data_IF_979846183844
#
_entry.id   IF_979846183844
#
_cell.length_a   1.000
_cell.length_b   1.000
_cell.length_c   1.000
_cell.angle_alpha   90.00
_cell.angle_beta   90.00
_cell.angle_gamma   90.00
#
_symmetry.space_group_name_H-M   'P 1'
#
loop_
_entity.id
_entity.type
_entity.pdbx_description
1 polymer ?
#
# COMPACT_ATOMS: atom_id res chain seq x y z
N UNK A 1 -12.44 18.74 -9.42
CA UNK A 1 -11.65 19.02 -8.18
C UNK A 1 -12.21 17.92 -7.42
N UNK A 2 -10.93 17.18 -6.71
CA UNK A 2 -11.31 15.95 -6.40
C UNK A 2 -12.40 15.93 -4.71
N UNK A 3 -13.07 15.12 -4.71
CA UNK A 3 -14.20 14.73 -3.95
C UNK A 3 -13.94 14.69 -2.32
N UNK A 4 -12.15 14.79 -2.23
CA UNK A 4 -11.23 14.17 -1.23
C UNK A 4 -11.09 16.30 -0.50
N UNK A 5 -10.85 16.99 -1.46
CA UNK A 5 -10.62 18.80 -1.24
C UNK A 5 -11.74 18.80 -0.20
N UNK A 6 -12.51 18.75 -0.28
CA UNK A 6 -14.11 19.30 0.43
C UNK A 6 -14.57 17.99 1.50
N UNK A 7 -13.99 16.78 1.75
CA UNK A 7 -14.47 15.96 3.16
C UNK A 7 -13.53 16.70 4.29
N UNK A 8 -15.04 16.52 5.04
CA UNK A 8 -14.68 17.27 6.29
C UNK A 8 -13.67 16.19 7.19
N UNK A 9 -13.79 14.70 6.76
CA UNK A 9 -13.41 14.15 7.45
C UNK A 9 -11.46 13.82 6.90
N UNK A 10 -11.18 14.79 5.91
CA UNK A 10 -9.28 15.20 5.99
C UNK A 10 -9.35 16.46 6.13
N UNK A 11 -10.18 17.51 7.19
CA UNK A 11 -9.70 18.48 6.98
C UNK A 11 -8.87 18.90 8.13
N UNK A 12 -8.99 17.79 8.66
CA UNK A 12 -7.35 17.94 9.81
C UNK A 12 -6.18 17.46 9.24
N UNK A 13 -6.09 16.61 8.09
CA UNK A 13 -4.82 16.51 7.62
C UNK A 13 -3.78 17.51 7.71
N UNK A 14 -2.19 17.37 7.92
CA UNK A 14 -1.31 18.40 8.10
C UNK A 14 -0.74 18.27 6.83
N UNK A 15 -1.53 17.95 6.03
CA UNK A 15 -0.67 17.67 4.32
C UNK A 15 -0.03 19.48 3.67
N UNK A 16 0.36 19.64 3.19
CA UNK A 16 0.90 21.32 2.66
C UNK A 16 0.97 21.98 3.78
N UNK A 17 0.80 21.76 5.42
CA UNK A 17 1.30 22.67 6.14
C UNK A 17 2.83 22.80 6.23
N UNK A 18 3.27 23.68 7.34
CA UNK A 18 4.75 23.63 7.54
C UNK A 18 4.70 22.59 8.48
N UNK A 19 5.95 21.28 8.73
CA UNK A 19 5.64 20.36 9.37
C UNK A 19 6.73 20.86 10.91
N UNK A 20 6.35 20.46 12.00
CA UNK A 20 6.85 20.44 13.51
C UNK A 20 7.12 19.42 13.69
N UNK A 21 8.05 18.44 13.52
CA UNK A 21 8.45 17.42 14.25
C UNK A 21 8.26 17.29 15.42
N UNK A 22 7.21 16.58 16.39
CA UNK A 22 7.15 16.10 17.60
C UNK A 22 8.55 15.12 17.54
N UNK A 23 9.21 15.67 18.78
CA UNK A 23 10.01 14.55 19.22
C UNK A 23 9.87 13.53 20.28
N UNK A 24 8.89 13.87 20.63
CA UNK A 24 8.07 13.27 22.17
C UNK A 24 6.58 12.44 21.76
N UNK A 25 6.53 11.35 22.67
CA UNK A 25 5.43 10.19 21.61
C UNK A 25 3.97 11.59 22.21
N UNK A 26 3.65 11.50 20.65
CA UNK A 26 2.14 11.53 20.71
C UNK A 26 1.38 10.71 19.49
N UNK A 27 0.46 9.94 20.07
CA UNK A 27 -0.63 9.04 19.50
C UNK A 27 -1.88 10.30 18.23
N UNK A 28 -1.47 11.28 18.87
CA UNK A 28 -2.75 11.83 18.24
C UNK A 28 -2.46 12.68 16.90
N UNK A 29 -0.90 12.73 16.89
CA UNK A 29 -0.93 12.79 15.20
C UNK A 29 -0.71 11.86 14.60
N UNK A 30 -1.35 10.47 14.81
CA UNK A 30 -2.35 9.88 13.64
C UNK A 30 -3.88 10.23 13.03
N UNK A 31 -3.74 10.09 11.90
CA UNK A 31 -4.65 10.48 10.95
C UNK A 31 -5.36 9.56 10.31
N UNK A 32 -6.44 8.58 10.58
CA UNK A 32 -7.38 7.52 9.85
C UNK A 32 -7.94 8.46 8.81
N UNK A 33 -8.06 7.47 7.56
CA UNK A 33 -8.83 7.54 6.62
C UNK A 33 -9.85 6.77 6.17
N UNK A 34 -11.16 7.15 6.36
CA UNK A 34 -11.87 6.10 6.03
C UNK A 34 -11.71 5.79 4.46
N UNK A 35 -11.80 3.99 4.71
CA UNK A 35 -11.77 3.59 3.43
C UNK A 35 -13.60 3.49 2.21
N UNK A 36 -14.57 4.13 3.09
CA UNK A 36 -15.59 4.08 2.51
C UNK A 36 -15.52 5.32 1.28
N UNK A 37 -15.01 6.55 1.56
CA UNK A 37 -14.44 7.35 0.73
C UNK A 37 -14.40 6.97 -0.53
N UNK A 38 -13.23 6.05 -0.90
CA UNK A 38 -12.71 4.90 -2.27
C UNK A 38 -14.30 3.88 -2.65
N UNK A 39 -14.22 3.45 -1.36
CA UNK A 39 -15.18 1.88 -1.89
C UNK A 39 -16.45 2.50 -2.33
N UNK A 40 -16.96 3.39 -2.45
CA UNK A 40 -18.01 3.95 -2.39
C UNK A 40 -18.31 4.08 -4.15
N UNK A 41 -17.09 4.84 -4.75
CA UNK A 41 -16.94 4.68 -5.88
C UNK A 41 -16.12 3.58 -6.73
N UNK A 42 -15.72 2.50 -6.00
CA UNK A 42 -15.86 0.76 -6.53
C UNK A 42 -16.93 0.44 -6.90
N UNK A 43 -17.88 0.74 -6.07
CA UNK A 43 -19.52 -0.03 -6.12
C UNK A 43 -19.28 -1.17 -4.89
N UNK A 44 -18.23 -1.23 -3.85
CA UNK A 44 -18.16 -2.13 -3.16
C UNK A 44 -18.91 -2.08 -1.81
N UNK A 45 -20.03 -3.07 -1.78
CA UNK A 45 -20.56 -3.14 -0.73
C UNK A 45 -20.03 -3.57 0.30
N UNK A 46 -21.12 -3.54 1.37
CA UNK A 46 -20.25 -4.31 2.78
C UNK A 46 -19.65 -5.80 2.45
N UNK A 47 -19.69 -6.21 1.35
CA UNK A 47 -18.74 -8.01 1.31
C UNK A 47 -17.83 -7.11 0.66
N UNK A 48 -16.49 -7.28 0.98
CA UNK A 48 -15.42 -7.31 -0.01
C UNK A 48 -15.33 -8.59 -0.96
N UNK A 49 -14.57 -8.46 -1.82
CA UNK A 49 -14.73 -9.29 -2.87
C UNK A 49 -13.22 -9.87 -3.03
N UNK A 50 -12.27 -9.29 -2.12
CA UNK A 50 -10.97 -9.70 -1.47
C UNK A 50 -10.72 -9.79 -0.36
N UNK A 51 -9.69 -10.39 0.36
CA UNK A 51 -8.90 -10.61 1.91
C UNK A 51 -8.04 -9.86 1.40
N UNK A 52 -6.95 -9.13 2.33
CA UNK A 52 -6.01 -9.11 2.10
C UNK A 52 -5.45 -8.17 3.17
N UNK A 53 -3.87 -7.42 3.25
CA UNK A 53 -3.77 -6.45 4.40
C UNK A 53 -2.84 -5.03 3.67
N UNK A 54 -2.91 -4.22 3.94
CA UNK A 54 -1.76 -3.33 3.62
C UNK A 54 -0.06 -3.15 4.29
N UNK A 55 0.55 -4.23 3.91
CA UNK A 55 2.03 -4.33 4.61
C UNK A 55 2.55 -3.23 4.46
N UNK A 56 3.06 -2.58 5.73
CA UNK A 56 3.97 -1.64 5.75
C UNK A 56 5.71 -2.09 6.29
N UNK A 57 6.54 -1.21 5.99
CA UNK A 57 7.94 -1.89 5.86
C UNK A 57 8.80 0.17 6.62
N UNK A 58 8.63 -0.33 8.18
CA UNK A 58 9.29 1.25 9.21
C UNK A 58 10.65 0.73 8.97
N UNK A 59 11.12 1.76 8.06
CA UNK A 59 12.91 1.86 8.26
C UNK A 59 13.76 2.36 9.08
N UNK A 60 13.22 3.63 9.64
CA UNK A 60 13.34 4.62 10.23
C UNK A 60 13.23 4.63 11.67
N UNK A 61 13.03 3.29 12.53
CA UNK A 61 12.22 3.18 13.91
C UNK A 61 13.26 3.82 14.76
N UNK A 62 12.97 4.24 15.54
CA UNK A 62 14.01 4.82 16.72
C UNK A 62 13.36 5.47 18.23
N UNK A 63 14.12 5.15 19.36
CA UNK A 63 13.45 5.47 20.33
C UNK A 63 14.69 5.31 21.30
N UNK A 64 14.68 5.89 22.67
CA UNK A 64 15.57 5.94 23.68
C UNK A 64 15.54 4.82 24.36
N UNK A 65 15.94 3.84 25.23
CA UNK A 65 16.03 2.92 26.20
C UNK A 65 15.83 3.82 27.49
N UNK A 66 15.82 3.47 28.70
CA UNK A 66 15.80 3.68 30.04
C UNK A 66 16.62 4.46 30.27
N UNK A 67 17.84 4.24 30.03
CA UNK A 67 19.37 4.84 30.43
C UNK A 67 19.53 6.14 29.25
N UNK A 68 18.78 6.17 28.20
CA UNK A 68 18.74 7.51 26.96
C UNK A 68 19.88 7.29 25.79
N UNK A 69 19.75 5.91 25.76
CA UNK A 69 20.52 5.70 24.65
C UNK A 69 19.76 5.15 23.53
N UNK A 70 20.01 5.70 22.03
CA UNK A 70 19.22 5.48 21.44
C UNK A 70 19.16 3.79 20.45
N UNK A 71 18.01 3.60 20.56
CA UNK A 71 17.44 2.34 19.89
C UNK A 71 17.08 2.14 18.16
N UNK A 72 17.71 1.47 17.67
CA UNK A 72 16.97 1.33 16.01
C UNK A 72 16.19 -0.21 15.80
N UNK A 73 15.21 0.11 15.18
CA UNK A 73 15.04 -1.50 14.82
C UNK A 73 14.34 -0.90 12.82
N UNK A 74 13.55 -2.67 12.69
CA UNK A 74 13.25 -2.13 11.58
C UNK A 74 11.21 -2.65 11.92
N UNK A 75 10.27 -2.27 11.81
CA UNK A 75 9.42 -2.23 11.98
C UNK A 75 8.32 -3.38 10.84
N UNK A 76 7.67 -3.81 10.95
CA UNK A 76 6.28 -4.54 10.05
C UNK A 76 5.16 -4.29 10.52
N UNK A 77 4.33 -4.06 10.12
CA UNK A 77 2.88 -3.42 10.03
C UNK A 77 1.60 -4.24 9.17
N UNK A 78 1.34 -4.72 9.69
CA UNK A 78 -0.27 -5.28 8.55
C UNK A 78 -0.96 -4.99 9.11
N UNK A 79 -1.82 -3.83 8.57
CA UNK A 79 -3.28 -3.45 8.35
C UNK A 79 -4.48 -4.13 7.32
N UNK A 80 -5.47 -4.63 8.37
CA UNK A 80 -6.57 -5.59 7.39
C UNK A 80 -6.82 -4.88 6.65
N UNK A 81 -7.38 -5.55 5.32
CA UNK A 81 -8.08 -4.56 4.02
C UNK A 81 -9.59 -4.51 4.79
N UNK A 82 -9.86 -5.05 5.49
CA UNK A 82 -11.49 -5.20 6.56
C UNK A 82 -11.20 -3.90 7.43
N UNK A 83 -10.32 -3.34 7.38
CA UNK A 83 -10.25 -1.88 8.75
C UNK A 83 -10.78 -0.80 8.52
N UNK A 84 -11.83 -0.34 9.11
CA UNK A 84 -12.43 0.72 8.69
C UNK A 84 -11.72 1.91 8.14
N UNK A 85 -10.70 2.05 8.66
CA UNK A 85 -9.42 3.21 7.96
C UNK A 85 -8.15 2.65 7.12
N UNK A 86 -7.72 3.37 6.73
CA UNK A 86 -6.14 3.60 5.61
C UNK A 86 -5.80 4.59 7.29
N UNK A 87 -4.04 4.87 7.13
CA UNK A 87 -3.49 5.26 7.65
C UNK A 87 -2.85 6.00 6.99
N UNK A 88 -3.60 7.68 7.24
CA UNK A 88 -2.44 8.53 6.49
C UNK A 88 -0.83 8.22 6.48
N UNK A 89 -0.20 8.74 5.71
CA UNK A 89 1.29 8.01 5.51
C UNK A 89 2.32 9.37 6.10
N UNK A 90 1.94 10.25 6.03
CA UNK A 90 2.81 11.68 6.25
C UNK A 90 2.40 11.61 8.17
N UNK A 91 0.62 11.40 8.18
CA UNK A 91 0.98 11.34 9.66
C UNK A 91 1.46 10.41 10.58
N UNK A 92 1.14 8.90 9.75
CA UNK A 92 2.43 7.66 10.24
C UNK A 92 3.61 8.47 10.89
N UNK A 93 4.33 8.90 9.75
CA UNK A 93 5.70 9.44 9.91
C UNK A 93 5.86 10.59 11.03
N UNK A 94 4.75 11.14 11.55
CA UNK A 94 5.16 12.26 12.25
C UNK A 94 4.65 11.41 13.31
N UNK A 95 4.10 10.84 13.62
CA UNK A 95 4.02 9.64 14.78
C UNK A 95 5.21 8.83 15.21
N UNK A 96 5.90 8.10 14.01
CA UNK A 96 7.07 7.25 14.08
C UNK A 96 8.45 8.60 14.62
N UNK A 97 8.28 9.50 13.88
CA UNK A 97 9.24 10.41 14.61
C UNK A 97 9.13 10.84 16.10
N UNK A 98 8.20 10.89 16.67
CA UNK A 98 7.24 11.48 18.29
C UNK A 98 8.15 10.46 19.55
N UNK A 99 8.20 9.20 18.36
CA UNK A 99 9.30 8.25 18.98
C UNK A 99 11.05 8.75 19.62
N UNK A 100 11.27 8.98 18.43
CA UNK A 100 12.90 9.58 18.69
C UNK A 100 13.50 9.97 20.18
N UNK A 101 12.74 10.90 20.83
CA UNK A 101 13.02 11.35 22.12
C UNK A 101 12.25 10.47 23.39
N UNK A 102 11.67 9.85 22.85
CA UNK A 102 10.98 9.10 23.73
C UNK A 102 11.64 7.95 24.19
N UNK A 103 11.33 7.73 25.94
CA UNK A 103 12.20 6.47 26.63
C UNK A 103 10.98 5.26 26.33
N UNK A 104 11.52 4.14 26.39
CA UNK A 104 10.63 3.01 26.52
C UNK A 104 11.81 1.81 27.25
N UNK A 105 11.11 1.06 28.09
CA UNK A 105 11.79 0.56 29.11
C UNK A 105 12.74 -0.65 28.26
N UNK A 106 11.93 -1.28 27.09
CA UNK A 106 11.80 -2.35 26.66
C UNK A 106 11.34 -2.27 24.64
N UNK A 107 11.60 -3.67 24.66
CA UNK A 107 11.50 -3.91 23.01
C UNK A 107 9.86 -4.15 22.87
N UNK A 108 8.84 -4.70 23.71
CA UNK A 108 8.10 -5.05 24.07
C UNK A 108 6.92 -4.07 24.35
N UNK A 109 7.45 -3.12 25.18
CA UNK A 109 6.50 -2.11 25.50
C UNK A 109 6.78 -1.06 24.10
N UNK A 110 7.56 -0.96 22.88
CA UNK A 110 7.68 0.01 21.83
C UNK A 110 6.63 -0.74 20.53
N UNK A 111 6.62 -2.17 20.78
CA UNK A 111 6.21 -3.25 19.70
C UNK A 111 4.47 -2.92 20.49
N UNK A 112 3.68 -3.21 21.91
CA UNK A 112 2.71 -3.37 22.36
C UNK A 112 1.85 -1.60 22.06
N UNK A 113 2.85 -0.56 21.80
CA UNK A 113 2.26 1.08 21.90
C UNK A 113 2.37 1.09 20.46
N UNK A 114 2.75 0.72 19.65
CA UNK A 114 2.60 0.56 17.71
C UNK A 114 0.90 -0.15 17.83
N UNK A 115 1.14 -1.49 18.29
CA UNK A 115 0.02 -2.21 18.28
C UNK A 115 -0.81 -1.60 18.63
N UNK A 116 -1.52 -0.76 19.72
CA UNK A 116 -2.39 -0.25 20.46
C UNK A 116 -2.83 0.98 19.42
N UNK A 117 -1.85 2.12 18.89
CA UNK A 117 -2.43 3.34 18.55
C UNK A 117 -3.14 2.98 16.59
N UNK A 118 -2.34 1.60 16.45
CA UNK A 118 -2.29 1.54 14.97
C UNK A 118 -3.70 0.88 14.94
N UNK A 119 -4.13 0.09 16.19
CA UNK A 119 -5.17 -0.89 15.57
C UNK A 119 -6.47 0.14 16.15
N UNK A 120 -6.27 1.10 16.95
CA UNK A 120 -7.50 2.25 17.50
C UNK A 120 -7.18 2.67 16.13
N UNK A 121 -6.58 3.58 15.50
CA UNK A 121 -6.53 4.62 14.29
C UNK A 121 -7.36 3.71 12.78
N UNK A 122 -6.39 2.60 12.61
CA UNK A 122 -6.97 1.87 11.81
C UNK A 122 -8.65 1.25 11.86
N UNK A 123 -9.08 1.09 13.06
CA UNK A 123 -10.59 0.80 13.59
C UNK A 123 -10.34 -0.92 13.77
N UNK A 124 -9.08 -1.34 13.42
CA UNK A 124 -9.10 -2.91 13.79
C UNK A 124 -8.00 -3.58 13.67
N UNK A 125 -7.60 -4.55 14.85
CA UNK A 125 -6.75 -5.01 15.18
C UNK A 125 -5.84 -4.94 13.86
N UNK A 126 -4.26 -4.68 14.47
CA UNK A 126 -3.26 -4.95 13.41
C UNK A 126 -2.45 -5.39 14.33
N UNK A 127 -1.41 -6.27 13.04
CA UNK A 127 -0.10 -7.14 13.46
C UNK A 127 0.56 -6.04 13.72
N UNK A 128 1.82 -6.00 14.49
CA UNK A 128 2.86 -5.15 14.41
C UNK A 128 4.17 -6.07 14.69
N UNK A 129 5.48 -6.13 14.31
CA UNK A 129 6.16 -7.16 14.46
C UNK A 129 7.35 -5.48 14.54
N UNK A 130 8.42 -5.82 15.34
CA UNK A 130 9.42 -5.18 15.20
C UNK A 130 11.03 -5.61 15.40
N UNK A 131 11.64 -5.47 14.88
CA UNK A 131 12.79 -6.60 14.46
C UNK A 131 14.22 -5.55 14.83
N UNK A 132 15.36 -6.37 15.37
CA UNK A 132 16.41 -5.92 15.50
C UNK A 132 17.14 -5.62 13.72
N UNK A 133 18.24 -4.49 13.42
CA UNK A 133 18.51 -4.70 12.29
C UNK A 133 18.95 -5.71 11.36
N UNK A 134 20.18 -6.25 12.25
CA UNK A 134 20.39 -7.90 12.00
C UNK A 134 19.55 -9.09 11.62
N UNK A 135 18.09 -8.72 11.89
CA UNK A 135 17.67 -9.82 11.74
C UNK A 135 17.18 -10.05 9.99
N UNK A 136 17.48 -8.88 9.23
CA UNK A 136 17.09 -8.45 7.84
C UNK A 136 18.67 -9.06 6.99
N UNK A 137 19.63 -9.69 8.15
CA UNK A 137 21.01 -9.76 7.29
C UNK A 137 21.09 -10.93 6.33
N UNK A 138 21.35 -11.17 5.31
CA UNK A 138 21.20 -11.94 4.06
C UNK A 138 19.84 -12.35 3.80
N UNK A 139 19.06 -11.05 3.68
CA UNK A 139 17.68 -11.83 3.30
C UNK A 139 17.72 -11.03 1.18
N UNK A 140 17.73 -11.83 0.85
CA UNK A 140 17.42 -11.40 -0.66
C UNK A 140 17.16 -10.36 -0.81
N UNK A 141 17.58 -9.48 -1.85
CA UNK A 141 16.49 -8.33 -2.79
C UNK A 141 15.85 -8.95 -3.99
N UNK A 142 14.69 -9.51 -4.08
CA UNK A 142 13.69 -10.19 -4.70
C UNK A 142 13.04 -9.21 -5.83
N UNK A 143 13.33 -10.21 -6.75
CA UNK A 143 11.91 -9.59 -8.05
C UNK A 143 11.10 -9.78 -8.33
N UNK A 144 9.12 -9.56 -8.56
CA UNK A 144 8.55 -10.16 -8.81
C UNK A 144 8.14 -11.49 -9.90
N UNK A 145 7.47 -12.33 -9.68
CA UNK A 145 7.07 -13.77 -10.12
C UNK A 145 6.84 -14.04 -11.76
N UNK A 146 6.76 -14.18 -12.65
CA UNK A 146 6.07 -14.66 -13.47
C UNK A 146 6.43 -14.17 -14.52
N UNK A 147 5.65 -13.74 -15.57
CA UNK A 147 6.17 -12.83 -16.75
C UNK A 147 6.16 -11.32 -16.44
N UNK A 148 7.36 -10.66 -16.93
CA UNK A 148 7.09 -9.00 -17.04
C UNK A 148 6.38 -8.43 -18.26
N UNK A 149 5.19 -7.97 -18.24
CA UNK A 149 4.84 -7.04 -19.14
C UNK A 149 5.40 -6.06 -19.98
N UNK A 150 6.22 -5.30 -19.42
CA UNK A 150 6.86 -4.07 -19.55
C UNK A 150 7.93 -3.89 -20.95
N UNK A 151 7.51 -4.74 -21.79
CA UNK A 151 8.34 -4.81 -23.09
C UNK A 151 7.78 -4.87 -24.33
N UNK A 152 5.79 -4.57 -23.90
CA UNK A 152 5.07 -4.81 -25.14
C UNK A 152 5.64 -3.47 -26.09
N UNK A 153 5.15 -3.54 -27.77
CA UNK A 153 5.51 -3.03 -28.75
C UNK A 153 4.55 -1.98 -28.82
N UNK A 154 4.25 -1.39 -28.16
CA UNK A 154 2.44 -0.29 -27.75
C UNK A 154 3.00 1.30 -27.80
N UNK A 155 2.01 1.98 -28.30
CA UNK A 155 2.45 3.30 -28.29
C UNK A 155 1.41 4.07 -27.46
N UNK A 156 1.78 4.47 -26.39
CA UNK A 156 0.73 5.52 -25.16
C UNK A 156 0.40 6.78 -26.15
N UNK A 157 -1.18 7.27 -25.68
CA UNK A 157 -1.00 8.06 -26.10
C UNK A 157 -1.82 9.45 -25.09
N UNK A 158 -2.02 8.73 -24.26
CA UNK A 158 -2.86 9.14 -22.66
C UNK A 158 -2.36 8.19 -21.36
N UNK A 159 -2.17 9.15 -20.81
CA UNK A 159 -1.75 9.04 -19.27
C UNK A 159 -3.10 9.08 -18.80
N UNK A 160 -4.05 9.12 -18.87
CA UNK A 160 -5.06 9.59 -18.09
C UNK A 160 -5.82 7.83 -17.50
N UNK A 161 -6.69 8.05 -16.32
CA UNK A 161 -6.85 6.52 -15.84
C UNK A 161 -8.36 6.32 -16.63
N UNK A 162 -8.40 5.07 -17.46
CA UNK A 162 -9.37 4.65 -17.71
C UNK A 162 -9.52 2.73 -17.33
N UNK A 163 -10.53 3.16 -16.67
CA UNK A 163 -10.85 1.36 -16.88
C UNK A 163 -11.17 0.18 -17.86
N UNK A 164 -12.05 1.20 -18.83
CA UNK A 164 -12.24 0.79 -20.33
C UNK A 164 -11.61 0.32 -21.11
N UNK A 165 -10.04 0.09 -20.51
CA UNK A 165 -8.65 -0.20 -21.38
C UNK A 165 -8.60 -1.61 -21.02
N UNK A 166 -9.54 -2.36 -19.87
CA UNK A 166 -9.53 -3.51 -19.56
C UNK A 166 -10.50 -4.30 -20.82
N UNK A 167 -11.34 -3.69 -21.45
CA UNK A 167 -12.70 -4.16 -22.24
C UNK A 167 -12.07 -4.92 -23.66
N UNK A 168 -12.41 -6.10 -23.00
CA UNK A 168 -12.37 -7.71 -24.32
C UNK A 168 -10.35 -7.99 -23.94
N UNK A 169 -9.68 -7.52 -22.93
CA UNK A 169 -8.38 -8.04 -22.28
C UNK A 169 -8.54 -9.61 -22.07
N UNK A 170 -9.41 -10.11 -21.83
CA UNK A 170 -9.95 -12.02 -21.66
C UNK A 170 -10.07 -12.07 -22.80
N UNK A 171 -9.08 -13.38 -23.16
CA UNK A 171 -9.51 -14.12 -24.07
C UNK A 171 -9.68 -15.41 -24.13
N UNK A 172 -9.89 -16.48 -25.05
CA UNK A 172 -11.14 -17.67 -25.07
C UNK A 172 -9.67 -18.79 -24.26
N UNK A 173 -8.46 -18.63 -23.97
CA UNK A 173 -7.61 -19.89 -23.36
C UNK A 173 -7.89 -19.34 -22.19
N UNK A 174 -7.68 -20.48 -21.07
CA UNK A 174 -8.13 -20.68 -19.52
C UNK A 174 -6.81 -20.54 -19.45
N UNK A 175 -5.82 -19.87 -18.25
CA UNK A 175 -4.78 -20.54 -17.91
C UNK A 175 -4.72 -19.95 -16.31
N UNK A 176 -3.72 -20.84 -15.48
CA UNK A 176 -3.55 -20.12 -14.31
C UNK A 176 -1.70 -19.71 -14.37
N UNK A 177 -1.73 -18.00 -14.36
CA UNK A 177 -0.29 -17.22 -14.33
C UNK A 177 0.21 -16.31 -13.91
N UNK A 178 1.05 -15.64 -13.68
CA UNK A 178 1.60 -14.28 -12.61
C UNK A 178 2.25 -13.54 -13.79
N UNK A 179 1.52 -12.31 -14.07
CA UNK A 179 2.20 -10.92 -14.35
C UNK A 179 2.84 -10.06 -14.05
N UNK A 180 3.62 -9.34 -14.06
CA UNK A 180 3.86 -8.09 -13.19
C UNK A 180 4.66 -7.19 -14.05
N UNK A 181 4.30 -5.79 -13.70
CA UNK A 181 5.06 -4.63 -14.76
C UNK A 181 5.28 -3.96 -13.38
N UNK A 182 6.75 -3.40 -13.83
CA UNK A 182 7.40 -2.34 -12.95
C UNK A 182 6.95 -0.82 -13.52
N UNK A 183 6.04 -0.54 -14.06
CA UNK A 183 5.84 0.61 -14.76
C UNK A 183 4.87 1.30 -14.09
N UNK A 184 4.28 0.82 -13.47
CA UNK A 184 2.98 1.34 -12.01
C UNK A 184 3.36 2.95 -11.60
N UNK A 185 2.81 3.93 -11.46
CA UNK A 185 3.11 5.01 -10.88
C UNK A 185 1.57 5.76 -11.22
N UNK A 186 1.11 6.32 -9.78
CA UNK A 186 0.49 7.04 -9.49
C UNK A 186 0.78 8.08 -8.85
N UNK A 187 -0.35 8.99 -8.64
CA UNK A 187 0.14 10.30 -7.69
C UNK A 187 -0.48 10.35 -6.40
N UNK A 188 0.09 10.47 -4.84
CA UNK A 188 -0.24 10.83 -4.04
C UNK A 188 -2.06 11.94 -4.16
N UNK A 189 -2.96 11.58 -3.86
CA UNK A 189 -4.05 12.12 -3.82
C UNK A 189 -4.05 13.52 -3.17
N UNK A 190 -3.39 14.12 -2.06
CA UNK A 190 -3.19 15.17 -1.21
C UNK A 190 -2.12 15.92 -1.70
N UNK A 191 -0.75 14.94 -2.36
CA UNK A 191 0.75 16.50 -2.30
C UNK A 191 0.52 16.21 -3.97
N UNK A 192 0.42 15.33 -4.79
CA UNK A 192 0.62 15.27 -5.94
C UNK A 192 1.68 14.70 -6.30
N UNK A 193 2.60 14.23 -5.03
CA UNK A 193 3.57 13.64 -5.19
C UNK A 193 3.48 12.20 -6.05
N UNK A 194 4.60 12.13 -7.02
CA UNK A 194 4.79 10.38 -7.65
C UNK A 194 5.30 9.78 -6.58
N UNK A 195 4.02 8.48 -6.82
CA UNK A 195 4.07 7.08 -6.13
C UNK A 195 4.46 6.17 -7.10
N UNK A 196 5.83 5.66 -7.08
CA UNK A 196 6.23 4.51 -7.91
C UNK A 196 6.08 3.19 -7.44
N UNK A 197 5.68 2.67 -8.67
CA UNK A 197 5.32 0.89 -7.56
C UNK A 197 5.73 0.09 -8.51
N UNK A 198 5.70 -1.55 -8.08
CA UNK A 198 5.70 -2.45 -8.76
C UNK A 198 4.07 -3.43 -8.61
N UNK A 199 3.67 -4.18 -9.67
CA UNK A 199 2.28 -5.10 -9.34
C UNK A 199 2.66 -6.13 -9.90
N UNK A 200 2.26 -7.21 -9.28
CA UNK A 200 2.11 -8.54 -9.37
C UNK A 200 0.63 -9.35 -9.60
N UNK A 201 0.00 -9.31 -10.36
CA UNK A 201 -0.99 -10.17 -10.74
C UNK A 201 -0.77 -10.93 -10.65
N UNK A 202 -1.62 -12.10 -10.11
CA UNK A 202 -1.93 -13.42 -10.42
C UNK A 202 -3.04 -14.25 -10.61
N UNK A 203 -3.49 -14.99 -11.23
CA UNK A 203 -4.73 -15.07 -11.68
C UNK A 203 -4.93 -16.67 -12.19
N UNK A 204 -6.24 -16.75 -12.19
CA UNK A 204 -6.88 -17.91 -12.82
C UNK A 204 -7.75 -17.62 -13.68
N UNK A 205 -8.37 -17.98 -15.33
CA UNK A 205 -9.29 -17.48 -15.71
C UNK A 205 -8.90 -17.10 -17.26
N UNK A 206 -10.02 -16.66 -18.31
CA UNK A 206 -9.14 -16.27 -19.66
C UNK A 206 -8.28 -15.56 -19.49
N UNK A 207 -7.28 -15.85 -20.37
CA UNK A 207 -5.79 -15.41 -20.54
C UNK A 207 -5.73 -14.18 -21.43
N UNK A 208 -4.98 -13.39 -20.54
CA UNK A 208 -5.06 -11.35 -20.71
C UNK A 208 -4.63 -11.29 -21.75
N UNK A 209 -4.85 -10.23 -22.49
CA UNK A 209 -4.10 -9.29 -23.51
C UNK A 209 -3.46 -8.46 -22.86
N UNK A 210 -1.73 -8.69 -22.59
CA UNK A 210 -0.70 -8.18 -22.10
C UNK A 210 -0.65 -6.54 -22.50
N UNK A 211 -1.04 -6.39 -23.71
CA UNK A 211 -1.01 -4.91 -24.39
C UNK A 211 -2.10 -4.03 -23.53
N UNK A 212 -3.55 -4.22 -23.68
CA UNK A 212 -4.43 -3.85 -23.04
C UNK A 212 -4.16 -3.50 -21.56
N UNK A 213 -3.61 -4.91 -20.61
CA UNK A 213 -3.24 -4.57 -19.04
C UNK A 213 -2.05 -3.64 -19.05
N UNK A 214 -0.56 -3.53 -20.13
CA UNK A 214 -0.29 -2.97 -19.65
C UNK A 214 -0.71 -1.83 -19.91
N UNK A 215 -1.56 -1.21 -21.18
CA UNK A 215 -2.50 0.28 -20.75
C UNK A 215 -3.04 0.47 -19.90
N UNK A 216 -3.48 0.03 -19.35
CA UNK A 216 -4.47 -0.24 -18.27
C UNK A 216 -3.38 0.43 -16.97
N UNK A 217 -2.14 -0.18 -16.73
CA UNK A 217 -1.48 0.26 -15.64
C UNK A 217 -0.67 1.42 -15.90
N UNK A 218 -0.57 1.93 -17.39
CA UNK A 218 0.23 3.44 -17.38
C UNK A 218 -0.99 4.52 -17.53
N UNK A 219 -2.03 4.12 -17.57
CA UNK A 219 -3.32 5.01 -17.30
C UNK A 219 -3.55 5.46 -15.64
N UNK A 220 -3.02 4.46 -14.89
CA UNK A 220 -2.46 5.38 -13.21
C UNK A 220 -1.37 6.40 -13.40
N UNK A 221 -0.69 7.33 -14.50
CA UNK A 221 0.23 7.69 -14.45
C UNK A 221 -0.04 8.95 -14.11
N UNK A 222 -0.88 10.03 -14.38
CA UNK A 222 -1.68 11.33 -13.59
C UNK A 222 -2.88 10.96 -12.91
N UNK A 223 -2.86 9.63 -11.99
CA UNK A 223 -4.04 9.72 -11.51
C UNK A 223 -3.64 9.63 -10.13
N UNK A 224 -4.47 10.82 -9.01
CA UNK A 224 -4.16 10.60 -7.78
C UNK A 224 -5.26 9.91 -6.58
N UNK A 225 -4.70 8.84 -6.13
CA UNK A 225 -5.53 8.20 -5.65
C UNK A 225 -4.23 7.69 -4.19
N UNK A 226 -4.51 6.65 -3.00
CA UNK A 226 -3.92 6.45 -2.00
C UNK A 226 -3.23 4.73 -2.97
N UNK A 227 -2.44 4.37 -2.20
CA UNK A 227 -1.88 3.00 -2.44
C UNK A 227 -2.64 2.23 -2.45
N UNK A 228 -3.27 1.96 -1.23
CA UNK A 228 -4.25 0.75 -1.07
C UNK A 228 -5.42 0.91 -2.01
N UNK A 229 -5.40 1.84 -2.24
CA UNK A 229 -7.28 2.39 -3.23
C UNK A 229 -6.52 1.79 -4.26
N UNK A 230 -5.21 1.99 -4.71
CA UNK A 230 -5.11 1.85 -6.16
C UNK A 230 -4.83 0.23 -6.80
N UNK A 231 -4.55 -0.20 -5.70
CA UNK A 231 -4.66 -1.98 -5.68
C UNK A 231 -5.99 -2.37 -5.61
N UNK A 232 -7.22 -1.66 -4.84
CA UNK A 232 -8.46 -2.35 -4.75
C UNK A 232 -9.52 -1.83 -5.82
N UNK A 233 -8.78 -1.16 -6.72
CA UNK A 233 -9.18 -0.41 -8.06
C UNK A 233 -8.80 -1.36 -8.92
N UNK A 234 -7.54 -1.42 -9.03
CA UNK A 234 -6.62 -2.56 -10.11
C UNK A 234 -7.94 -4.27 -9.67
N UNK A 235 -7.93 -4.72 -8.49
CA UNK A 235 -8.53 -5.92 -8.43
C UNK A 235 -10.15 -5.87 -8.92
N UNK A 236 -10.38 -4.47 -8.29
CA UNK A 236 -12.03 -4.57 -8.84
C UNK A 236 -11.98 -4.48 -10.35
N UNK A 237 -11.33 -3.80 -10.99
CA UNK A 237 -11.58 -3.32 -12.18
C UNK A 237 -10.85 -5.01 -13.19
N UNK A 238 -10.05 -6.11 -12.62
CA UNK A 238 -10.07 -7.14 -13.60
C UNK A 238 -11.27 -8.21 -13.01
N UNK A 239 -11.58 -7.90 -12.13
CA UNK A 239 -13.32 -8.99 -11.38
C UNK A 239 -13.75 -8.49 -12.85
N UNK A 240 -14.17 -7.26 -12.78
CA UNK A 240 -15.53 -6.61 -13.26
C UNK A 240 -14.97 -7.05 -15.25
N UNK A 241 -14.20 -6.87 -15.66
CA UNK A 241 -13.74 -6.75 -16.68
C UNK A 241 -13.20 -8.09 -17.54
N UNK A 242 -12.17 -8.28 -16.56
CA UNK A 242 -11.78 -9.35 -16.89
C UNK A 242 -12.20 -11.40 -16.40
N UNK A 243 -12.89 -11.31 -15.36
CA UNK A 243 -13.78 -12.35 -14.09
C UNK A 243 -13.00 -13.26 -14.38
N UNK A 244 -11.54 -13.43 -13.72
CA UNK A 244 -10.91 -14.76 -13.06
C UNK A 244 -11.90 -15.10 -12.00
N UNK A 245 -11.35 -16.14 -12.02
CA UNK A 245 -12.06 -17.14 -10.77
C UNK A 245 -11.41 -17.46 -9.82
N UNK A 246 -10.18 -16.75 -9.92
CA UNK A 246 -9.40 -16.45 -8.94
C UNK A 246 -8.16 -14.81 -8.95
N UNK A 247 -8.04 -14.16 -8.17
CA UNK A 247 -7.49 -13.27 -8.21
C UNK A 247 -6.49 -12.77 -7.25
N UNK A 248 -5.03 -12.60 -7.25
CA UNK A 248 -4.68 -11.94 -6.10
C UNK A 248 -3.24 -10.38 -7.12
N UNK A 249 -3.45 -9.42 -6.29
CA UNK A 249 -3.11 -8.11 -6.98
C UNK A 249 -2.12 -7.95 -5.29
N UNK A 250 -0.60 -7.47 -5.97
CA UNK A 250 0.05 -7.36 -4.71
C UNK A 250 0.68 -6.10 -5.36
N UNK A 251 0.94 -4.90 -5.25
CA UNK A 251 1.95 -3.68 -5.28
C UNK A 251 2.94 -3.73 -4.16
N UNK A 252 4.30 -3.45 -4.81
CA UNK A 252 5.28 -3.08 -4.10
C UNK A 252 5.78 -1.10 -4.24
N UNK A 253 5.46 -0.66 -3.40
CA UNK A 253 6.08 0.86 -3.67
C UNK A 253 6.96 1.35 -3.20
N UNK A 254 7.65 2.04 -3.88
CA UNK A 254 8.87 2.90 -3.28
C UNK A 254 9.05 3.05 -2.27
N UNK A 255 9.84 3.62 -1.29
CA UNK A 255 9.65 3.89 -0.07
C UNK A 255 9.58 5.35 0.02
N UNK A 256 8.98 5.99 0.55
CA UNK A 256 8.97 7.97 1.23
C UNK A 256 8.83 7.98 2.56
N UNK A 257 10.13 8.93 2.83
CA UNK A 257 10.65 9.54 4.02
C UNK A 257 10.63 8.21 5.29
N UNK A 258 10.95 6.71 5.15
CA UNK A 258 11.14 5.81 5.95
C UNK A 258 10.57 4.80 5.95
N UNK A 259 9.34 5.15 4.94
CA UNK A 259 7.62 3.88 5.11
C UNK A 259 8.06 3.51 3.07
N UNK A 260 7.43 2.22 3.52
CA UNK A 260 7.06 1.61 2.51
C UNK A 260 5.66 1.16 2.61
N UNK A 261 5.46 1.25 1.46
CA UNK A 261 3.18 0.46 1.74
C UNK A 261 3.21 -0.28 0.17
N UNK A 262 2.84 -1.94 0.81
CA UNK A 262 2.66 -2.69 -0.29
C UNK A 262 1.23 -3.22 0.10
N UNK A 263 0.41 -2.81 -0.85
CA UNK A 263 -1.09 -3.15 -0.37
C UNK A 263 -0.72 -4.63 -1.42
N UNK A 264 -1.70 -6.05 -0.36
CA UNK A 264 -1.96 -7.20 -1.07
C UNK A 264 -3.44 -7.67 -0.73
N UNK A 265 -3.98 -8.02 -2.23
CA UNK A 265 -5.33 -8.44 -2.06
C UNK A 265 -5.80 -9.56 -3.17
N UNK A 266 -6.61 -10.73 -2.54
CA UNK A 266 -6.67 -11.93 -3.10
C UNK A 266 -8.28 -12.02 -3.15
N UNK A 267 -8.48 -13.09 -3.89
CA UNK A 267 -9.49 -13.92 -3.21
C UNK A 267 -9.11 -15.42 -2.29
N UNK A 268 -7.70 -15.46 -2.61
CA UNK A 268 -7.80 -16.57 -1.39
C UNK A 268 -6.84 -16.72 -0.27
N UNK A 269 -5.96 -16.00 -0.15
CA UNK A 269 -4.63 -15.66 0.92
C UNK A 269 -4.94 -14.21 1.40
N UNK A 270 -4.74 -13.98 2.80
CA UNK A 270 -5.33 -12.74 3.65
C UNK A 270 -3.54 -12.08 3.47
N UNK A 271 -2.45 -12.76 3.33
CA UNK A 271 -0.94 -11.81 2.92
C UNK A 271 -0.21 -12.83 2.25
N UNK A 272 0.92 -12.29 1.32
CA UNK A 272 1.99 -13.30 0.84
C UNK A 272 2.61 -13.91 2.02
N UNK A 273 3.65 -14.67 1.27
CA UNK A 273 4.30 -15.67 1.45
C UNK A 273 5.35 -15.35 2.44
N UNK A 274 6.13 -14.05 1.88
CA UNK A 274 6.75 -13.42 2.42
C UNK A 274 6.80 -11.58 1.95
N UNK A 275 7.50 -10.89 2.68
CA UNK A 275 7.82 -9.74 2.43
C UNK A 275 8.98 -8.74 2.30
N UNK A 276 10.23 -10.22 1.51
CA UNK A 276 11.48 -9.43 0.68
C UNK A 276 10.95 -8.49 0.15
N UNK A 277 11.88 -7.39 0.64
CA UNK A 277 12.16 -5.99 -0.29
C UNK A 277 12.82 -6.44 -1.98
N UNK A 278 12.27 -5.32 -2.69
CA UNK A 278 12.68 -5.29 -3.80
C UNK A 278 13.95 -3.94 -4.04
N UNK A 279 14.91 -4.14 -5.18
CA UNK A 279 15.61 -3.22 -5.39
C UNK A 279 15.16 -1.88 -5.11
N UNK A 280 14.19 -1.37 -6.09
CA UNK A 280 13.98 -0.19 -5.63
C UNK A 280 12.96 0.29 -4.14
N UNK A 281 12.79 -0.49 -2.99
CA UNK A 281 12.31 0.06 -2.16
C UNK A 281 12.89 0.20 -1.21
#
# INVERSE_FOLDING_TARGET
MSKYSDAKELAGLTLGKKTEYANQYDASLLQPVPRSLNRDDLELGDSLPFMGHDIWTLYELSWLNSKGLPQVAVGEVYIPATSANLIESKSFKLYLNSYNQTRFATWEEVTERLTQDLSACAGEAVLVEVNPVNHYTNQPIVTMKGECIDDQDIEITSYDFDAALLEGAAGDEQVEEVLHSHLLKSNCLITNQPDWGSVEIRYQGAKLDREKLLRYLVSFREHNEFHEQCVERIFTDLMKYCQPTKLTVFARYTRRGGLDINPYRSTEQDKPAHNNRMARQ
#
